data_IF_440333668422
#
_entry.id   IF_440333668422
#
_cell.length_a   1.000
_cell.length_b   1.000
_cell.length_c   1.000
_cell.angle_alpha   90.00
_cell.angle_beta   90.00
_cell.angle_gamma   90.00
#
_symmetry.space_group_name_H-M   'P 1'
#
loop_
_entity.id
_entity.type
_entity.pdbx_description
1 polymer ?
#
# COMPACT_ATOMS: atom_id res chain seq x y z
N UNK A 1 -4.13 -3.75 -11.78
CA UNK A 1 -3.33 -4.73 -11.20
C UNK A 1 -3.25 -5.69 -11.48
N UNK A 2 -2.08 -6.91 -11.24
CA UNK A 2 -1.48 -7.51 -11.42
C UNK A 2 -0.81 -8.19 -10.11
N UNK A 3 -1.46 -9.08 -8.82
CA UNK A 3 -0.97 -9.56 -8.24
C UNK A 3 0.00 -10.83 -8.67
N UNK A 4 1.20 -10.95 -8.56
CA UNK A 4 2.52 -12.13 -8.66
C UNK A 4 3.05 -12.29 -7.44
N UNK A 5 3.77 -13.26 -7.33
CA UNK A 5 4.32 -14.32 -6.13
C UNK A 5 5.69 -12.85 -5.49
N UNK A 6 5.82 -12.03 -6.38
CA UNK A 6 6.75 -10.70 -5.96
C UNK A 6 6.88 -9.33 -5.66
N UNK A 7 5.56 -9.44 -6.09
CA UNK A 7 4.53 -7.85 -5.58
C UNK A 7 3.12 -7.77 -6.42
N UNK A 8 2.83 -6.56 -6.10
CA UNK A 8 1.93 -6.05 -6.78
C UNK A 8 2.58 -5.12 -7.49
N UNK A 9 1.79 -5.32 -9.06
CA UNK A 9 2.40 -4.51 -10.31
C UNK A 9 1.35 -4.11 -10.70
N UNK A 10 1.36 -2.90 -11.45
CA UNK A 10 0.33 -1.77 -12.07
C UNK A 10 1.41 -1.20 -13.08
N UNK A 11 0.40 -0.89 -14.30
CA UNK A 11 0.78 -0.56 -15.36
C UNK A 11 1.20 1.39 -15.13
N UNK A 12 1.81 1.45 -15.56
CA UNK A 12 2.42 3.12 -15.52
C UNK A 12 1.68 3.77 -16.94
N UNK A 13 1.80 3.17 -18.12
CA UNK A 13 1.61 3.44 -19.25
C UNK A 13 1.43 2.31 -19.88
N UNK A 14 0.89 2.21 -21.28
CA UNK A 14 1.16 1.09 -21.84
C UNK A 14 2.24 0.27 -21.78
N UNK A 15 3.17 0.80 -22.42
CA UNK A 15 4.56 0.05 -22.53
C UNK A 15 5.45 -0.49 -20.87
N UNK A 16 4.93 0.83 -19.92
CA UNK A 16 5.58 0.42 -19.17
C UNK A 16 5.02 -0.36 -17.40
N UNK A 17 5.33 -1.38 -17.05
CA UNK A 17 4.47 -2.15 -15.76
C UNK A 17 5.88 -1.60 -14.59
N UNK A 18 5.40 -1.50 -13.30
CA UNK A 18 6.00 -0.88 -12.42
C UNK A 18 5.41 -1.99 -10.88
N UNK A 19 5.98 -1.88 -10.11
CA UNK A 19 5.82 -2.67 -8.99
C UNK A 19 5.69 -1.46 -8.29
N UNK A 20 3.73 -1.56 -7.49
CA UNK A 20 3.66 -0.82 -6.57
C UNK A 20 3.83 -1.26 -5.44
N UNK A 21 4.19 -2.47 -4.79
CA UNK A 21 4.43 -3.67 -3.56
C UNK A 21 5.25 -4.21 -3.71
N UNK A 22 6.32 -4.76 -2.81
CA UNK A 22 6.84 -5.69 -3.01
C UNK A 22 6.29 -7.01 -1.79
N UNK A 23 6.65 -7.82 -2.32
CA UNK A 23 6.62 -9.37 -1.11
C UNK A 23 7.23 -10.36 -1.63
N UNK A 24 7.99 -11.10 -0.96
CA UNK A 24 8.65 -11.16 0.56
C UNK A 24 9.35 -10.17 0.78
N UNK A 25 8.93 -9.52 1.95
CA UNK A 25 9.66 -8.49 2.99
C UNK A 25 10.12 -8.45 3.73
N UNK A 26 10.80 -7.55 4.82
CA UNK A 26 11.25 -7.76 5.97
C UNK A 26 10.79 -6.28 6.76
N UNK A 27 9.97 -6.47 8.12
CA UNK A 27 9.77 -5.12 8.59
C UNK A 27 10.84 -4.25 8.76
N UNK A 28 10.65 -3.21 8.45
CA UNK A 28 11.89 -2.05 8.63
C UNK A 28 12.44 -1.30 7.23
N UNK A 29 11.96 -2.81 6.19
CA UNK A 29 12.52 -2.45 4.74
C UNK A 29 11.49 -1.11 4.19
N UNK A 30 12.60 -0.60 3.35
CA UNK A 30 12.54 0.56 2.72
C UNK A 30 12.22 0.71 0.98
N UNK A 31 11.25 0.85 0.27
CA UNK A 31 11.41 1.08 -1.23
C UNK A 31 10.87 2.70 -1.88
N UNK A 32 11.87 3.37 -2.59
CA UNK A 32 11.58 4.62 -2.99
C UNK A 32 10.82 4.60 -4.33
N UNK A 33 9.77 5.46 -4.43
CA UNK A 33 9.14 5.37 -5.73
C UNK A 33 9.38 6.82 -5.86
N UNK A 34 10.03 7.31 -6.55
CA UNK A 34 10.39 8.43 -7.42
C UNK A 34 10.28 9.81 -6.19
N UNK A 35 9.54 10.25 -5.86
CA UNK A 35 9.37 11.26 -4.46
C UNK A 35 8.99 10.77 -3.61
N UNK A 36 8.29 9.69 -3.02
CA UNK A 36 7.91 8.63 -1.70
C UNK A 36 8.79 7.62 -1.84
N UNK A 37 8.72 7.20 -0.18
CA UNK A 37 9.30 6.40 0.75
C UNK A 37 8.22 5.44 0.97
N UNK A 38 8.06 3.73 0.78
CA UNK A 38 7.60 3.08 1.27
C UNK A 38 8.02 2.26 2.17
N UNK A 39 7.86 2.22 3.84
CA UNK A 39 8.27 1.51 4.51
C UNK A 39 7.63 0.76 5.29
N UNK A 40 8.04 -0.66 5.44
CA UNK A 40 7.29 -2.14 5.58
C UNK A 40 7.03 -1.71 7.12
N UNK A 41 6.06 -1.68 7.84
CA UNK A 41 5.76 -1.39 9.36
C UNK A 41 5.17 -2.27 9.78
N UNK A 42 4.57 -3.76 9.08
CA UNK A 42 4.50 -5.03 9.93
C UNK A 42 3.87 -5.65 8.70
N UNK A 43 4.79 -7.16 8.75
CA UNK A 43 4.39 -8.89 8.01
C UNK A 43 3.00 -8.83 7.98
N UNK A 44 2.10 -8.51 9.20
CA UNK A 44 1.24 -9.35 9.23
C UNK A 44 0.39 -8.95 10.10
N UNK A 45 -0.67 -7.63 9.93
CA UNK A 45 -1.92 -7.07 10.17
C UNK A 45 -2.88 -7.57 9.73
N UNK A 46 -3.78 -8.04 10.47
CA UNK A 46 -5.34 -8.47 10.35
C UNK A 46 -5.95 -7.54 9.76
N UNK A 47 -6.42 -7.46 8.68
CA UNK A 47 -7.66 -6.71 7.94
C UNK A 47 -8.85 -6.76 7.73
N UNK A 48 -9.91 -6.62 8.03
CA UNK A 48 -11.37 -7.13 7.70
C UNK A 48 -12.27 -6.32 7.14
N UNK A 49 -13.02 -6.74 6.38
CA UNK A 49 -13.73 -6.05 5.25
C UNK A 49 -14.74 -6.85 5.04
N UNK A 50 -15.80 -6.09 4.23
CA UNK A 50 -16.94 -7.00 3.74
C UNK A 50 -16.08 -8.41 2.62
N UNK A 51 -15.42 -7.97 1.95
CA UNK A 51 -14.42 -8.98 1.47
C UNK A 51 -13.92 -10.34 2.25
N UNK A 52 -14.07 -10.02 3.40
CA UNK A 52 -13.03 -11.16 4.27
C UNK A 52 -12.41 -10.13 4.79
N UNK A 53 -11.46 -11.49 5.65
CA UNK A 53 -10.44 -11.15 6.53
C UNK A 53 -9.36 -11.45 5.90
N UNK A 54 -8.31 -10.75 6.00
CA UNK A 54 -6.63 -10.68 5.80
C UNK A 54 -5.30 -10.56 6.18
N UNK A 55 -4.78 -11.43 6.56
CA UNK A 55 -3.41 -10.81 6.94
C UNK A 55 -2.53 -10.68 5.68
N UNK A 56 -2.24 -9.36 6.39
CA UNK A 56 -1.33 -7.88 5.39
C UNK A 56 -0.41 -8.18 5.19
N UNK A 57 0.71 -7.69 4.84
CA UNK A 57 1.51 -6.55 4.69
C UNK A 57 0.92 -5.37 4.58
N UNK A 58 1.63 -4.44 5.51
CA UNK A 58 1.35 -3.06 5.81
C UNK A 58 2.85 -2.10 5.37
N UNK A 59 2.42 -1.14 4.26
CA UNK A 59 3.47 -0.07 4.21
C UNK A 59 2.97 1.35 4.68
N UNK A 60 3.46 1.91 5.39
CA UNK A 60 3.17 3.57 5.48
C UNK A 60 4.26 4.14 4.58
N UNK A 61 3.33 4.90 3.70
CA UNK A 61 4.03 6.21 2.62
C UNK A 61 4.62 7.47 3.09
N UNK A 62 5.69 7.61 2.69
CA UNK A 62 6.19 9.35 3.07
C UNK A 62 6.58 9.98 1.85
N UNK A 63 6.46 11.29 2.20
CA UNK A 63 7.50 11.90 1.07
C UNK A 63 8.93 12.30 1.37
N UNK A 64 9.74 11.87 0.71
CA UNK A 64 10.78 12.00 1.12
C UNK A 64 11.66 13.24 1.41
N UNK A 65 10.82 14.51 0.81
CA UNK A 65 11.28 15.51 1.05
C UNK A 65 11.06 16.13 2.28
N UNK A 66 10.04 15.48 3.05
CA UNK A 66 9.71 16.33 4.19
C UNK A 66 9.14 14.65 5.62
N UNK A 67 9.90 13.86 5.01
CA UNK A 67 8.99 12.43 5.73
C UNK A 67 8.00 12.44 6.32
N UNK A 68 6.95 13.30 5.69
CA UNK A 68 5.50 13.01 5.78
C UNK A 68 4.82 12.10 5.66
N UNK A 69 4.15 11.91 6.07
CA UNK A 69 3.13 10.41 6.30
C UNK A 69 2.08 11.28 5.11
N UNK A 70 2.21 10.27 3.86
CA UNK A 70 1.16 10.12 2.84
C UNK A 70 -0.40 9.60 2.99
N UNK A 71 0.50 8.27 3.62
CA UNK A 71 -1.03 6.96 3.24
C UNK A 71 -0.58 5.95 4.07
N UNK A 72 -1.17 4.84 3.76
CA UNK A 72 -0.87 3.68 4.49
C UNK A 72 -1.71 2.64 3.47
N UNK A 73 -0.97 1.41 3.55
CA UNK A 73 -1.75 0.25 2.22
C UNK A 73 -0.64 -0.63 3.30
N UNK A 74 -1.94 -1.69 3.14
CA UNK A 74 -2.54 -3.13 3.11
C UNK A 74 -2.38 -3.65 1.68
N UNK A 75 -1.82 -5.12 1.79
CA UNK A 75 -1.45 -6.05 0.85
C UNK A 75 -1.47 -6.92 1.35
N UNK A 76 -2.33 -8.27 1.02
CA UNK A 76 -2.25 -9.31 1.42
C UNK A 76 -1.04 -10.48 -0.03
N UNK A 77 -0.46 -11.05 -0.27
CA UNK A 77 0.42 -12.16 -1.18
C UNK A 77 -0.90 -12.77 -1.37
N UNK A 78 -0.79 -13.16 -2.71
CA UNK A 78 -2.05 -13.87 -3.46
C UNK A 78 -3.52 -13.38 -3.93
N UNK A 79 -3.15 -12.12 -3.25
CA UNK A 79 -4.98 -12.02 -3.38
C UNK A 79 -4.94 -9.93 -3.69
N UNK A 80 -3.43 -9.32 -3.23
CA UNK A 80 -3.66 -7.65 -4.06
C UNK A 80 -3.44 -6.74 -2.67
N UNK A 81 -3.86 -5.91 -3.10
CA UNK A 81 -4.62 -4.51 -2.08
C UNK A 81 -6.13 -4.71 -1.41
N UNK A 82 -5.63 -4.82 -0.37
CA UNK A 82 -6.81 -4.85 0.79
C UNK A 82 -7.51 -4.11 0.70
N UNK A 83 -6.36 -2.60 1.54
CA UNK A 83 -7.10 -1.75 1.61
C UNK A 83 -6.10 -0.50 1.50
N UNK A 84 -6.26 0.77 1.02
CA UNK A 84 -5.69 1.89 1.23
C UNK A 84 -6.05 3.33 2.20
N UNK A 85 -5.52 4.06 2.77
CA UNK A 85 -5.87 5.06 2.87
C UNK A 85 -4.92 6.06 3.06
N UNK A 86 -5.47 7.43 2.54
CA UNK A 86 -4.56 8.50 2.37
C UNK A 86 -4.98 9.57 2.79
N UNK A 87 -3.71 10.44 3.50
CA UNK A 87 -4.22 11.54 4.83
C UNK A 87 -3.41 12.24 3.99
N UNK A 88 -4.26 13.62 4.32
CA UNK A 88 -3.87 15.04 3.68
C UNK A 88 -4.00 16.21 4.84
N UNK A 89 -3.14 16.97 4.92
CA UNK A 89 -2.90 18.08 5.77
C UNK A 89 -3.57 19.55 5.57
N UNK A 90 -4.16 19.82 6.90
CA UNK A 90 -4.61 20.96 6.94
C UNK A 90 -3.41 22.26 6.46
N UNK A 91 -3.76 23.58 6.68
CA UNK A 91 -2.83 25.01 6.42
C UNK A 91 -1.62 25.02 7.73
N UNK A 92 -2.64 24.26 9.34
CA UNK A 92 -2.21 24.36 10.03
C UNK A 92 -1.18 23.30 10.43
N UNK A 93 -0.58 22.50 9.66
CA UNK A 93 -0.34 21.17 9.47
C UNK A 93 -0.89 19.74 10.05
N UNK A 94 -1.80 19.75 10.44
CA UNK A 94 -2.75 19.00 11.17
C UNK A 94 -2.81 18.30 9.98
N UNK A 95 -2.66 16.62 10.46
CA UNK A 95 -2.82 14.99 9.21
C UNK A 95 -4.48 15.22 9.63
N UNK A 96 -5.34 14.52 8.36
CA UNK A 96 -6.20 13.81 8.46
C UNK A 96 -6.63 12.87 7.47
N UNK A 97 -7.11 12.27 7.56
CA UNK A 97 -7.46 11.15 6.54
C UNK A 97 -8.75 11.62 5.81
N UNK A 98 -8.25 11.50 4.58
CA UNK A 98 -8.70 12.12 3.57
C UNK A 98 -9.76 11.34 2.60
N UNK A 99 -9.09 10.02 2.53
CA UNK A 99 -9.81 8.66 1.61
C UNK A 99 -9.40 7.74 2.03
N UNK A 100 -10.43 6.62 1.64
CA UNK A 100 -9.83 5.26 1.66
C UNK A 100 -10.43 4.29 0.68
N UNK A 101 -9.77 3.48 0.29
CA UNK A 101 -10.14 2.62 -0.44
C UNK A 101 -10.38 1.13 -0.03
N UNK A 102 -11.29 0.43 -0.06
CA UNK A 102 -11.66 -0.78 0.95
C UNK A 102 -12.19 -2.11 -0.47
N UNK A 103 -11.17 -3.42 -0.24
CA UNK A 103 -11.42 -4.38 -0.90
C UNK A 103 -13.10 -4.90 -0.93
N UNK A 104 -14.09 -4.68 -1.37
CA UNK A 104 -15.17 -5.42 -1.42
C UNK A 104 -15.38 -6.74 -1.85
N UNK A 105 -14.82 -7.10 -3.09
CA UNK A 105 -14.86 -8.52 -3.58
C UNK A 105 -13.75 -8.56 -4.39
N UNK A 106 -13.21 -10.05 -4.71
CA UNK A 106 -11.96 -10.48 -5.79
C UNK A 106 -12.36 -11.59 -6.34
N UNK A 107 -12.05 -12.14 -7.64
CA UNK A 107 -11.79 -13.23 -7.65
C UNK A 107 -10.54 -14.16 -8.09
N UNK A 108 -10.22 -14.40 -7.85
CA UNK A 108 -8.59 -15.99 -8.27
C UNK A 108 -8.51 -16.84 -9.28
N UNK A 109 -7.93 -16.48 -9.83
CA UNK A 109 -7.49 -17.21 -11.50
C UNK A 109 -6.58 -18.13 -11.11
#
# INVERSE_FOLDING_TARGET
>A
MTNRDDGLWYYRDPDTIVILIKYPVTVGESFFQLHDSLVVVSIDTLVTLPGGSFHCVRYDDYLITTGRLLGQIYAAPGVGLIKKEDFSQTFGGRLYLSEVMELISYVLH
#
